data_IF_179481268413
#
_entry.id   IF_179481268413
#
_cell.length_a   1.000
_cell.length_b   1.000
_cell.length_c   1.000
_cell.angle_alpha   90.00
_cell.angle_beta   90.00
_cell.angle_gamma   90.00
#
_symmetry.space_group_name_H-M   'P 1'
#
loop_
_entity.id
_entity.type
_entity.pdbx_description
1 polymer ?
#
# COMPACT_ATOMS: atom_id res chain seq x y z
N UNK A 1 -9.76 44.90 -19.26
CA UNK A 1 -8.12 44.34 -19.70
C UNK A 1 -8.16 43.43 -18.97
N UNK A 2 -8.14 41.80 -19.86
CA UNK A 2 -8.46 40.62 -19.39
C UNK A 2 -7.09 40.32 -19.08
N UNK A 3 -7.20 39.77 -17.35
CA UNK A 3 -6.17 39.41 -16.81
C UNK A 3 -5.66 37.97 -17.27
N UNK A 4 -3.85 37.89 -17.31
CA UNK A 4 -3.66 36.62 -18.24
C UNK A 4 -4.27 35.17 -17.66
N UNK A 5 -4.13 34.47 -18.25
CA UNK A 5 -4.36 32.68 -17.90
C UNK A 5 -2.83 32.79 -18.12
N UNK A 6 -2.60 31.96 -16.18
CA UNK A 6 -1.49 32.13 -15.85
C UNK A 6 -1.74 30.64 -16.40
N UNK A 7 -0.87 30.05 -17.18
CA UNK A 7 -0.28 28.96 -17.56
C UNK A 7 0.45 27.95 -16.01
N UNK A 8 -0.49 27.58 -15.68
CA UNK A 8 0.41 26.53 -14.20
C UNK A 8 1.82 25.74 -15.16
N UNK A 9 2.53 26.15 -14.83
CA UNK A 9 4.09 25.62 -15.39
C UNK A 9 3.98 24.35 -14.86
N UNK A 10 4.06 23.39 -16.01
CA UNK A 10 4.00 21.87 -16.09
C UNK A 10 5.32 21.33 -15.12
N UNK A 11 5.15 20.67 -13.84
CA UNK A 11 6.09 20.34 -13.33
C UNK A 11 7.24 20.11 -13.75
N UNK A 12 8.48 20.06 -13.18
CA UNK A 12 9.93 20.12 -13.94
C UNK A 12 10.45 18.66 -13.15
N UNK A 13 11.38 18.34 -14.05
CA UNK A 13 11.82 17.15 -13.51
C UNK A 13 12.46 16.69 -12.11
N UNK A 14 12.89 17.88 -11.97
CA UNK A 14 13.58 18.31 -10.35
C UNK A 14 12.28 17.97 -9.07
N UNK A 15 11.22 18.90 -9.43
CA UNK A 15 9.69 18.28 -8.75
C UNK A 15 9.74 16.98 -8.36
N UNK A 16 9.33 16.65 -9.50
CA UNK A 16 8.29 15.08 -9.66
C UNK A 16 9.75 14.15 -8.79
N UNK A 17 11.31 14.51 -9.09
CA UNK A 17 12.06 13.89 -7.95
C UNK A 17 11.82 13.63 -6.45
N UNK A 18 11.64 15.15 -5.92
CA UNK A 18 11.05 15.65 -4.24
C UNK A 18 9.52 14.86 -3.87
N UNK A 19 9.00 14.83 -4.69
CA UNK A 19 7.71 14.44 -4.60
C UNK A 19 7.10 12.87 -4.91
N UNK A 20 8.25 12.53 -5.62
CA UNK A 20 8.44 10.93 -5.27
C UNK A 20 8.94 10.57 -3.69
N UNK A 21 10.35 11.09 -3.59
CA UNK A 21 10.95 10.81 -2.42
C UNK A 21 10.04 11.36 -1.00
N UNK A 22 9.22 12.37 -0.94
CA UNK A 22 8.53 12.28 -0.20
C UNK A 22 7.20 11.70 -0.09
N UNK A 23 7.09 11.24 -0.89
CA UNK A 23 5.69 10.01 -1.06
C UNK A 23 6.03 9.10 -0.27
N UNK A 24 7.38 8.40 -0.81
CA UNK A 24 8.24 7.55 -1.06
C UNK A 24 8.20 7.14 0.88
N UNK A 25 8.65 8.15 1.51
CA UNK A 25 9.08 8.16 2.67
C UNK A 25 7.91 8.18 3.87
N UNK A 26 7.32 8.91 3.17
CA UNK A 26 5.32 9.32 4.26
C UNK A 26 4.77 7.87 4.08
N UNK A 27 4.87 7.07 2.47
CA UNK A 27 4.46 5.83 2.62
C UNK A 27 4.94 4.61 3.41
N UNK A 28 6.32 4.69 3.37
CA UNK A 28 6.72 3.31 4.02
C UNK A 28 6.70 3.52 5.72
N UNK A 29 6.55 4.80 6.66
CA UNK A 29 6.26 5.35 7.55
C UNK A 29 4.94 4.31 8.37
N UNK A 30 4.80 3.60 9.55
CA UNK A 30 3.66 3.21 9.84
C UNK A 30 2.66 4.04 10.74
N UNK A 31 3.49 4.94 10.78
CA UNK A 31 2.64 6.25 11.37
C UNK A 31 1.74 6.92 10.65
N UNK A 32 1.94 7.25 9.62
CA UNK A 32 1.25 7.63 8.75
C UNK A 32 -0.02 6.91 8.49
N UNK A 33 -1.30 7.85 8.40
CA UNK A 33 -2.51 7.10 8.06
C UNK A 33 -2.59 7.13 6.11
N UNK A 34 -3.23 6.21 5.59
CA UNK A 34 -3.02 6.06 4.41
C UNK A 34 -4.86 6.01 4.22
N UNK A 35 -5.26 6.34 3.14
CA UNK A 35 -6.48 6.36 3.02
C UNK A 35 -7.01 6.47 1.65
N UNK A 36 -7.70 6.17 0.81
CA UNK A 36 -8.16 6.35 -0.12
C UNK A 36 -9.53 6.47 -0.47
N UNK A 37 -9.75 8.02 -0.79
CA UNK A 37 -11.53 8.03 -1.96
C UNK A 37 -11.86 6.87 -2.51
N UNK A 38 -12.44 6.13 -2.45
CA UNK A 38 -13.27 5.16 -3.74
C UNK A 38 -13.85 5.81 -5.02
N UNK A 39 -14.29 6.87 -4.57
CA UNK A 39 -15.20 7.62 -5.50
C UNK A 39 -14.52 8.66 -6.54
N UNK A 40 -13.55 8.87 -5.70
CA UNK A 40 -12.49 10.41 -6.57
C UNK A 40 -11.15 9.47 -6.98
N UNK A 41 -11.19 8.34 -6.27
CA UNK A 41 -9.44 7.81 -6.74
C UNK A 41 -8.37 8.56 -5.96
N UNK A 42 -8.87 9.05 -5.33
CA UNK A 42 -7.20 9.99 -4.39
C UNK A 42 -7.18 9.05 -3.27
N UNK A 43 -6.01 9.35 -3.16
CA UNK A 43 -5.28 8.91 -2.29
C UNK A 43 -4.74 10.01 -0.92
N UNK A 44 -4.66 9.63 -0.02
CA UNK A 44 -4.23 10.63 1.23
C UNK A 44 -3.20 9.67 2.03
N UNK A 45 -2.31 10.88 2.41
CA UNK A 45 -1.29 10.25 3.34
C UNK A 45 -1.58 11.34 4.58
N UNK A 46 -1.76 11.21 5.47
CA UNK A 46 -2.04 12.21 7.46
C UNK A 46 -0.81 11.92 7.92
N UNK A 47 0.12 12.93 7.91
CA UNK A 47 0.60 13.35 9.26
C UNK A 47 0.14 13.85 10.81
N UNK A 48 -0.12 13.14 11.41
CA UNK A 48 -1.02 13.47 12.64
C UNK A 48 0.13 14.48 13.55
N UNK A 49 1.34 13.90 13.46
CA UNK A 49 2.41 14.52 14.16
C UNK A 49 2.93 15.67 13.85
N UNK A 50 3.41 15.65 12.61
CA UNK A 50 3.63 16.96 11.66
C UNK A 50 2.65 17.65 11.40
N UNK A 51 0.98 17.64 11.58
CA UNK A 51 0.09 18.56 10.75
C UNK A 51 -0.20 18.59 9.61
N UNK A 52 0.61 17.06 8.44
CA UNK A 52 0.47 17.31 7.05
C UNK A 52 -0.40 16.35 6.90
N UNK A 53 -0.30 17.32 5.60
CA UNK A 53 -1.74 16.09 4.71
C UNK A 53 -1.21 16.35 3.06
N UNK A 54 -1.02 15.25 2.69
CA UNK A 54 -1.26 14.75 1.56
C UNK A 54 -2.10 14.30 0.54
N UNK A 55 -2.33 15.15 -0.27
CA UNK A 55 -3.58 14.53 -1.54
C UNK A 55 -2.64 14.77 -2.90
N UNK A 56 -2.95 12.93 -3.51
CA UNK A 56 -2.71 12.60 -4.76
C UNK A 56 -4.27 12.16 -5.65
N UNK A 57 -4.44 13.40 -6.42
CA UNK A 57 -5.41 13.05 -7.44
C UNK A 57 -5.13 12.94 -8.58
N UNK A 58 -5.92 12.62 -9.27
CA UNK A 58 -5.70 12.66 -11.20
C UNK A 58 -4.30 13.30 -11.91
N UNK A 59 -4.26 14.40 -12.14
CA UNK A 59 -4.01 15.69 -12.47
C UNK A 59 -2.99 16.59 -11.40
N UNK A 60 -3.11 16.42 -10.13
CA UNK A 60 -2.25 17.33 -8.95
C UNK A 60 -2.25 16.74 -7.95
N UNK A 61 -0.77 16.94 -7.46
CA UNK A 61 -0.40 16.79 -5.87
C UNK A 61 -1.01 18.25 -4.84
N UNK A 62 -1.57 17.72 -3.78
CA UNK A 62 -1.79 18.65 -2.75
C UNK A 62 -1.07 18.17 -1.47
N UNK A 63 0.05 19.29 -1.05
CA UNK A 63 1.02 18.90 0.07
C UNK A 63 0.32 20.36 1.16
N UNK A 64 -0.50 20.03 2.12
CA UNK A 64 -1.08 20.54 2.81
C UNK A 64 -0.85 20.60 4.47
N UNK A 65 -0.84 22.04 5.41
CA UNK A 65 -0.85 22.21 6.39
C UNK A 65 -1.59 23.20 6.77
N UNK A 66 -1.50 23.30 8.59
CA UNK A 66 -2.35 24.68 8.84
C UNK A 66 -1.88 25.74 8.43
N UNK A 67 -0.17 25.66 8.08
CA UNK A 67 0.12 27.19 7.48
C UNK A 67 0.58 27.47 6.14
N UNK A 68 0.11 26.26 5.15
CA UNK A 68 1.03 26.45 3.41
C UNK A 68 -0.02 25.69 3.16
N UNK A 69 -0.42 25.75 1.79
CA UNK A 69 -1.02 25.02 1.00
C UNK A 69 -0.01 24.95 -0.57
N UNK A 70 0.27 23.60 -0.75
CA UNK A 70 1.48 23.18 -1.70
C UNK A 70 0.35 22.65 -2.49
N UNK A 71 0.34 23.64 -3.65
CA UNK A 71 -0.54 22.11 -5.22
C UNK A 71 0.22 23.08 -6.35
N UNK A 72 0.20 21.29 -7.24
CA UNK A 72 0.81 21.47 -8.47
C UNK A 72 0.47 19.90 -9.02
N UNK A 73 0.56 20.64 -10.36
CA UNK A 73 -0.35 19.69 -11.80
C UNK A 73 0.40 18.94 -12.23
N UNK A 74 0.64 17.63 -12.09
CA UNK A 74 1.44 16.63 -12.52
C UNK A 74 0.69 16.02 -13.82
N UNK A 75 1.60 14.94 -14.08
CA UNK A 75 0.91 14.26 -15.42
C UNK A 75 -0.11 13.02 -15.17
N UNK A 76 -0.75 12.94 -15.08
CA UNK A 76 -1.58 11.27 -15.17
C UNK A 76 -1.21 10.46 -15.02
N UNK A 77 -0.01 9.65 -15.64
CA UNK A 77 0.96 8.47 -15.42
C UNK A 77 1.56 8.82 -14.44
N UNK A 78 2.03 10.03 -14.01
CA UNK A 78 3.14 10.45 -12.93
C UNK A 78 2.19 10.24 -11.65
N UNK A 79 0.82 10.68 -11.55
CA UNK A 79 0.19 10.47 -10.12
C UNK A 79 -0.44 9.11 -10.29
N UNK A 80 -0.59 8.60 -11.12
CA UNK A 80 -0.97 7.02 -11.05
C UNK A 80 0.24 6.04 -10.82
N UNK A 81 1.08 6.30 -10.86
CA UNK A 81 2.30 5.75 -10.55
C UNK A 81 2.35 5.73 -9.02
N UNK A 82 2.41 7.36 -8.73
CA UNK A 82 2.37 7.27 -7.13
C UNK A 82 1.23 6.74 -6.40
N UNK A 83 0.08 6.51 -6.84
CA UNK A 83 -1.13 5.52 -6.25
C UNK A 83 -0.99 4.10 -6.67
N UNK A 84 -0.44 3.84 -7.14
CA UNK A 84 0.54 2.14 -7.14
C UNK A 84 1.01 2.05 -6.07
N UNK A 85 2.10 2.89 -6.22
CA UNK A 85 2.91 2.95 -4.69
C UNK A 85 1.94 2.63 -3.42
N UNK A 86 1.95 3.63 -3.09
CA UNK A 86 0.75 3.33 -2.21
C UNK A 86 -0.10 2.71 -1.85
N UNK A 87 -0.85 2.17 -3.03
CA UNK A 87 -1.56 1.14 -2.75
C UNK A 87 -1.11 -0.08 -2.82
N UNK A 88 0.11 -0.54 -3.34
CA UNK A 88 0.87 -1.82 -2.70
C UNK A 88 1.31 -2.18 -1.38
N UNK A 89 1.74 -0.63 -0.85
CA UNK A 89 2.12 -0.52 0.42
C UNK A 89 1.05 -1.23 1.25
N UNK A 90 -0.11 -0.37 1.33
CA UNK A 90 -1.25 -0.93 2.01
C UNK A 90 -1.83 -2.26 1.77
N UNK A 91 -1.28 -2.66 0.36
CA UNK A 91 -1.99 -4.47 0.75
C UNK A 91 -0.98 -5.06 1.15
N UNK A 92 0.37 -4.29 1.29
CA UNK A 92 1.22 -5.52 2.36
C UNK A 92 0.73 -5.52 3.56
N UNK A 93 0.70 -4.25 3.79
CA UNK A 93 0.32 -3.76 5.55
C UNK A 93 -0.75 -4.47 6.04
N UNK A 94 -1.93 -4.93 5.08
CA UNK A 94 -3.41 -5.65 5.01
C UNK A 94 -2.53 -7.03 5.19
N UNK A 95 -1.92 -7.85 4.21
CA UNK A 95 -1.74 -9.24 4.28
C UNK A 95 -0.84 -9.28 5.81
N UNK A 96 0.07 -8.26 5.92
CA UNK A 96 1.48 -8.61 7.30
C UNK A 96 0.22 -8.49 8.40
N UNK A 97 -0.86 -7.50 8.33
CA UNK A 97 -1.95 -7.81 9.52
C UNK A 97 -2.73 -8.75 9.30
N UNK A 98 -3.85 -9.48 8.40
CA UNK A 98 -4.52 -10.36 8.26
C UNK A 98 -3.51 -11.73 9.10
N UNK A 99 -2.10 -11.92 8.56
CA UNK A 99 -1.27 -12.86 9.02
C UNK A 99 -1.11 -12.61 10.48
N UNK A 100 -1.00 -11.66 11.12
CA UNK A 100 -0.94 -11.63 12.36
C UNK A 100 -2.04 -12.27 13.49
N UNK A 101 -3.53 -11.28 12.92
CA UNK A 101 -4.87 -11.79 13.59
C UNK A 101 -5.03 -13.71 12.93
N UNK A 102 -4.55 -14.00 11.62
CA UNK A 102 -5.16 -15.14 11.72
C UNK A 102 -3.59 -16.71 12.14
N UNK A 103 -2.95 -16.33 12.41
CA UNK A 103 -1.43 -16.58 13.58
C UNK A 103 -2.31 -17.94 14.17
N UNK A 104 -2.97 -17.78 14.90
CA UNK A 104 -3.44 -19.03 15.70
C UNK A 104 -4.38 -19.88 15.27
N UNK A 105 -5.25 -19.58 14.30
CA UNK A 105 -6.17 -20.25 13.39
C UNK A 105 -5.14 -20.99 12.66
N UNK A 106 -4.40 -20.47 11.56
CA UNK A 106 -3.12 -21.06 10.41
C UNK A 106 -2.36 -22.15 11.47
N UNK A 107 -1.78 -21.19 12.88
CA UNK A 107 -1.29 -22.95 13.83
C UNK A 107 -1.90 -23.90 13.74
N UNK A 108 -3.47 -24.14 14.21
CA UNK A 108 -4.56 -25.05 14.55
C UNK A 108 -4.33 -25.82 13.24
N UNK A 109 -5.08 -24.85 12.08
CA UNK A 109 -4.97 -25.76 10.99
C UNK A 109 -3.89 -26.61 10.48
N UNK A 110 -2.39 -26.11 10.81
CA UNK A 110 -1.23 -26.77 9.95
C UNK A 110 -1.14 -28.03 11.31
N UNK A 111 -1.51 -27.83 12.59
CA UNK A 111 -1.51 -28.85 13.18
C UNK A 111 -2.49 -29.62 13.43
N UNK A 112 -3.41 -29.69 12.84
CA UNK A 112 -4.34 -30.50 11.99
C UNK A 112 -4.33 -31.22 10.88
N UNK A 113 -3.36 -30.63 10.18
CA UNK A 113 -3.22 -31.35 8.64
C UNK A 113 -2.17 -32.33 8.96
N UNK A 114 -0.84 -31.39 9.93
CA UNK A 114 -0.30 -32.56 10.39
C UNK A 114 -0.31 -34.26 11.14
N UNK A 115 -1.12 -34.02 12.05
CA UNK A 115 -1.97 -34.95 12.32
C UNK A 115 -2.47 -36.08 11.66
N UNK A 116 -2.95 -35.50 10.95
CA UNK A 116 -4.02 -36.35 9.44
C UNK A 116 -2.99 -37.00 8.11
N UNK A 117 -1.95 -36.17 8.12
CA UNK A 117 -0.49 -36.85 7.49
C UNK A 117 0.09 -37.62 8.03
N UNK A 118 0.71 -37.89 9.46
CA UNK A 118 1.35 -38.49 10.52
C UNK A 118 0.00 -40.14 10.40
N UNK A 119 -1.42 -39.86 10.57
CA UNK A 119 -2.52 -40.87 10.47
C UNK A 119 -2.31 -41.94 9.21
N UNK A 120 -2.44 -40.92 8.06
CA UNK A 120 -2.02 -41.89 6.85
C UNK A 120 -0.64 -42.67 7.07
N UNK A 121 0.75 -42.22 7.33
CA UNK A 121 1.79 -43.02 7.50
C UNK A 121 1.36 -44.17 8.32
N UNK A 122 0.57 -44.30 9.14
CA UNK A 122 0.38 -45.44 9.99
C UNK A 122 -0.32 -46.71 9.46
N UNK A 123 -0.94 -46.11 8.00
CA UNK A 123 -1.76 -47.10 7.75
C UNK A 123 -1.12 -47.92 6.38
N UNK A 124 0.03 -47.46 6.18
CA UNK A 124 0.59 -47.82 5.15
C UNK A 124 1.25 -49.46 5.85
N UNK A 125 0.32 -50.32 6.15
CA UNK A 125 0.55 -51.95 5.86
C UNK A 125 1.20 -52.19 4.78
N UNK A 126 2.63 -52.37 4.23
CA UNK A 126 3.19 -53.47 3.43
C UNK A 126 2.81 -54.56 3.54
N UNK A 127 2.19 -55.14 2.46
CA UNK A 127 1.96 -56.70 2.78
C UNK A 127 2.94 -57.60 2.04
N UNK A 128 3.90 -58.66 3.18
CA UNK A 128 4.93 -59.03 2.49
C UNK A 128 4.60 -60.42 2.21
N UNK A 129 4.08 -60.44 0.64
CA UNK A 129 3.68 -61.35 -0.05
C UNK A 129 5.57 -62.10 -0.52
N UNK A 130 5.91 -62.58 0.56
CA UNK A 130 6.74 -64.23 -0.05
C UNK A 130 6.16 -65.07 -0.96
N UNK A 131 6.98 -64.69 -2.43
CA UNK A 131 6.77 -65.59 -3.19
C UNK A 131 7.73 -66.79 -3.09
N UNK A 132 6.89 -67.64 -2.89
CA UNK A 132 8.14 -69.25 -2.97
C UNK A 132 8.12 -69.41 -4.36
#
# INVERSE_FOLDING_TARGET
>A
MFKMFKFDSKATREDCKFIIDIIKNYSEDSSIKKLISPISDEYYLLDEKNQVSICIADDEIILANHVYLYKKTFNLSFTSNLKKIIKKQMENEMQALKKTLFKNEIDLLDKILNVSARKKKSLSITPNLKSS
#
